data_IF_187881039840
#
_entry.id   IF_187881039840
#
_cell.length_a   1.000
_cell.length_b   1.000
_cell.length_c   1.000
_cell.angle_alpha   90.00
_cell.angle_beta   90.00
_cell.angle_gamma   90.00
#
_symmetry.space_group_name_H-M   'P 1'
#
loop_
_entity.id
_entity.type
_entity.pdbx_description
1 polymer ?
#
# COMPACT_ATOMS: atom_id res chain seq x y z
N UNK A 1 -12.30 2.49 -15.48
CA UNK A 1 -12.29 1.69 -14.75
C UNK A 1 -12.23 1.71 -13.13
N UNK A 2 -12.86 1.58 -12.31
CA UNK A 2 -12.76 2.05 -10.98
C UNK A 2 -11.70 1.24 -10.50
N UNK A 3 -11.08 1.41 -9.26
CA UNK A 3 -10.08 1.17 -8.63
C UNK A 3 -10.51 0.51 -7.23
N UNK A 4 -9.68 -0.85 -6.91
CA UNK A 4 -10.66 -1.50 -5.58
C UNK A 4 -10.04 -0.17 -4.71
N UNK A 5 -9.50 0.40 -4.37
CA UNK A 5 -8.58 1.76 -3.69
C UNK A 5 -9.49 2.75 -4.07
N UNK A 6 -10.78 3.32 -3.22
CA UNK A 6 -11.26 4.36 -3.48
C UNK A 6 -10.94 5.74 -2.86
N UNK A 7 -10.77 6.10 -1.85
CA UNK A 7 -9.86 6.73 -1.05
C UNK A 7 -8.63 6.84 -0.52
N UNK A 8 -7.80 7.35 -0.74
CA UNK A 8 -6.18 7.71 0.24
C UNK A 8 -6.34 8.78 0.75
N UNK A 9 -6.37 8.44 2.28
CA UNK A 9 -6.56 10.11 3.32
C UNK A 9 -4.99 9.53 3.74
N UNK A 10 -3.96 11.38 4.36
CA UNK A 10 -2.59 11.21 4.67
C UNK A 10 -3.37 12.31 5.90
N UNK A 11 -2.70 11.34 6.91
CA UNK A 11 -2.79 11.72 8.46
C UNK A 11 -1.46 12.00 8.55
N UNK A 12 -0.96 13.04 9.04
CA UNK A 12 0.34 13.44 9.74
C UNK A 12 0.40 14.01 11.73
N UNK A 13 0.80 14.16 11.98
CA UNK A 13 1.15 14.70 13.49
C UNK A 13 1.39 16.06 13.37
N UNK A 14 0.34 16.46 14.21
CA UNK A 14 0.30 17.80 14.47
C UNK A 14 1.57 18.57 15.29
N UNK A 15 1.46 19.77 15.13
CA UNK A 15 3.00 20.82 15.80
C UNK A 15 2.95 20.22 17.18
N UNK A 16 2.48 19.34 18.09
CA UNK A 16 2.44 19.17 19.27
C UNK A 16 3.15 17.16 19.12
N UNK A 17 2.98 16.67 18.12
CA UNK A 17 2.82 15.67 18.14
C UNK A 17 2.24 14.24 18.72
N UNK A 18 0.90 15.17 19.16
CA UNK A 18 0.14 14.51 19.98
C UNK A 18 -1.17 13.92 19.65
N UNK A 19 -1.20 14.61 18.24
CA UNK A 19 -2.01 13.86 17.81
C UNK A 19 -2.31 13.94 16.03
N UNK A 20 -3.32 13.50 15.12
CA UNK A 20 -2.94 13.31 13.85
C UNK A 20 -4.11 14.30 13.28
N UNK A 21 -3.64 14.79 12.15
CA UNK A 21 -4.69 15.92 11.46
C UNK A 21 -4.25 15.54 9.75
N UNK A 22 -5.52 15.78 9.33
CA UNK A 22 -5.41 15.65 8.03
C UNK A 22 -4.88 16.32 7.12
N UNK A 23 -3.84 15.68 6.39
CA UNK A 23 -2.61 16.05 5.75
C UNK A 23 -2.78 16.34 4.13
N UNK A 24 -3.82 15.49 3.78
CA UNK A 24 -4.33 15.67 2.66
C UNK A 24 -4.90 13.91 2.03
N UNK A 25 -5.90 14.04 0.86
CA UNK A 25 -6.34 12.80 0.56
C UNK A 25 -6.83 12.55 -1.05
N UNK A 26 -6.65 11.37 -1.86
CA UNK A 26 -7.25 11.54 -3.01
C UNK A 26 -8.38 10.39 -2.95
N UNK A 27 -9.91 11.59 -3.84
CA UNK A 27 -10.87 10.88 -3.51
C UNK A 27 -12.01 10.52 -5.16
N UNK A 28 -12.35 9.32 -4.87
CA UNK A 28 -13.18 9.04 -6.32
C UNK A 28 -14.39 10.40 -6.23
N UNK A 29 -14.81 10.35 -7.45
CA UNK A 29 -16.03 11.34 -7.64
C UNK A 29 -16.33 10.72 -6.97
N UNK A 30 -18.14 11.99 -6.09
CA UNK A 30 -18.84 11.92 -5.45
C UNK A 30 -18.70 11.80 -4.21
N UNK A 31 -17.18 11.14 -3.58
CA UNK A 31 -17.03 11.37 -2.33
C UNK A 31 -16.81 12.39 -1.45
N UNK A 32 -16.92 13.61 -1.75
CA UNK A 32 -16.78 14.48 -1.09
C UNK A 32 -17.60 15.01 0.01
N UNK A 33 -19.08 14.40 0.50
CA UNK A 33 -19.39 14.21 1.83
C UNK A 33 -18.40 13.57 2.78
N UNK A 34 -18.09 12.53 2.51
CA UNK A 34 -16.63 11.68 3.19
C UNK A 34 -15.50 12.80 3.74
N UNK A 35 -14.94 13.07 2.15
CA UNK A 35 -14.08 13.92 2.67
C UNK A 35 -14.17 15.41 3.31
N UNK A 36 -15.14 16.08 3.70
CA UNK A 36 -15.48 16.83 4.33
C UNK A 36 -15.63 16.54 5.77
N UNK A 37 -16.15 15.01 5.77
CA UNK A 37 -15.83 14.82 7.35
C UNK A 37 -14.83 14.41 7.81
N UNK A 38 -13.63 13.80 6.75
CA UNK A 38 -12.41 13.61 7.33
C UNK A 38 -11.49 14.69 7.94
N UNK A 39 -11.78 16.03 6.63
CA UNK A 39 -11.14 17.23 6.98
C UNK A 39 -11.14 17.86 8.29
N UNK A 40 -12.10 17.04 8.72
CA UNK A 40 -12.61 18.22 10.30
C UNK A 40 -11.74 16.93 11.58
N UNK A 41 -11.41 16.34 10.98
CA UNK A 41 -11.58 15.10 12.40
C UNK A 41 -9.76 15.36 12.45
N UNK A 42 -9.68 14.84 14.37
CA UNK A 42 -7.76 14.55 14.47
C UNK A 42 -8.48 13.30 15.36
N UNK A 43 -6.95 12.79 15.42
CA UNK A 43 -7.17 10.72 16.08
C UNK A 43 -6.02 11.57 16.97
N UNK A 44 -5.99 10.97 18.17
CA UNK A 44 -5.01 10.18 19.19
C UNK A 44 -4.38 9.37 18.58
N UNK A 45 -2.98 9.06 19.89
CA UNK A 45 -2.47 7.49 20.21
C UNK A 45 -3.69 6.55 20.78
N UNK A 46 -3.73 5.45 20.07
CA UNK A 46 -4.63 4.24 19.92
C UNK A 46 -6.03 4.45 19.94
N UNK A 47 -5.93 5.84 18.76
CA UNK A 47 -7.60 6.67 18.80
C UNK A 47 -7.60 6.46 17.25
N UNK A 48 -9.25 5.47 16.62
CA UNK A 48 -9.39 5.69 15.58
C UNK A 48 -8.62 4.19 14.86
N UNK A 49 -9.03 4.58 13.72
CA UNK A 49 -7.93 3.69 12.52
C UNK A 49 -6.78 3.69 12.49
N UNK A 50 -6.19 5.33 12.46
CA UNK A 50 -5.18 5.93 12.21
C UNK A 50 -4.15 5.77 12.97
N UNK A 51 -4.80 6.12 14.30
CA UNK A 51 -4.37 6.38 15.67
C UNK A 51 -3.77 5.01 16.03
N UNK A 52 -4.47 3.93 15.77
CA UNK A 52 -4.18 2.60 16.22
C UNK A 52 -2.65 1.82 15.04
N UNK A 53 -2.86 2.31 14.08
CA UNK A 53 -1.75 2.13 13.35
C UNK A 53 -0.25 2.84 13.98
N UNK A 54 -0.73 4.39 14.70
CA UNK A 54 0.06 4.91 15.28
C UNK A 54 0.73 4.00 16.56
N UNK A 55 0.09 3.71 17.04
CA UNK A 55 0.65 2.91 18.48
C UNK A 55 1.06 1.85 18.33
N UNK A 56 0.29 0.84 17.26
CA UNK A 56 1.03 -0.96 17.45
C UNK A 56 2.32 -0.69 16.51
N UNK A 57 3.11 0.21 15.10
CA UNK A 57 3.80 0.54 14.83
C UNK A 57 4.03 0.01 13.71
N UNK A 58 2.43 -0.61 13.42
CA UNK A 58 3.20 -1.57 11.93
C UNK A 58 1.31 -1.25 11.06
N UNK A 59 1.52 -1.80 9.86
CA UNK A 59 -0.01 -2.00 9.51
C UNK A 59 -1.18 -2.28 10.36
N UNK A 60 -2.27 -1.88 9.62
CA UNK A 60 -3.45 -2.26 10.72
C UNK A 60 -5.07 -2.44 9.60
N UNK A 61 -5.51 -3.22 9.71
CA UNK A 61 -6.79 -3.89 8.32
C UNK A 61 -7.45 -3.56 9.23
N UNK A 62 -8.74 -3.11 8.99
CA UNK A 62 -10.16 -2.85 9.40
C UNK A 62 -11.35 -3.32 8.40
N UNK A 63 -11.67 -4.39 9.16
CA UNK A 63 -12.33 -5.36 7.59
C UNK A 63 -14.11 -4.72 7.65
N UNK A 64 -14.11 -4.28 8.58
CA UNK A 64 -15.78 -3.80 9.17
C UNK A 64 -15.88 -2.42 10.01
N UNK A 65 -16.50 -1.32 9.57
CA UNK A 65 -16.67 -0.33 10.22
C UNK A 65 -17.34 -0.66 11.49
N UNK A 66 -18.72 -1.20 11.38
CA UNK A 66 -19.62 -0.98 12.08
C UNK A 66 -19.23 -1.84 13.27
N UNK A 67 -19.82 -1.32 14.45
CA UNK A 67 -19.19 -1.80 15.74
C UNK A 67 -17.95 -1.85 15.88
N UNK A 68 -17.12 -0.87 15.74
CA UNK A 68 -15.82 -1.46 15.44
C UNK A 68 -15.35 0.34 16.21
N UNK A 69 -14.16 0.69 16.23
CA UNK A 69 -13.45 1.95 17.04
C UNK A 69 -13.30 2.92 15.52
N UNK A 70 -13.82 2.91 14.71
CA UNK A 70 -13.96 3.43 13.37
C UNK A 70 -14.97 4.64 13.90
N UNK A 71 -14.28 6.18 13.42
CA UNK A 71 -15.33 7.54 13.63
C UNK A 71 -15.96 7.82 12.99
N UNK A 72 -16.11 7.22 11.78
CA UNK A 72 -16.97 7.85 10.60
C UNK A 72 -17.69 6.46 9.95
N UNK A 73 -18.43 5.67 10.61
CA UNK A 73 -19.15 4.34 10.01
C UNK A 73 -20.29 4.84 9.05
N UNK A 74 -21.35 5.79 9.42
CA UNK A 74 -22.07 6.10 8.41
C UNK A 74 -21.90 6.49 6.92
N UNK A 75 -20.94 7.60 7.24
CA UNK A 75 -20.56 8.38 5.89
C UNK A 75 -19.96 7.47 5.27
N UNK A 76 -18.57 6.57 6.00
CA UNK A 76 -18.54 5.42 4.95
C UNK A 76 -19.13 4.47 4.77
N UNK A 77 -20.03 4.04 5.06
CA UNK A 77 -21.43 3.43 4.94
C UNK A 77 -22.39 4.04 3.70
N UNK A 78 -22.47 5.08 3.78
CA UNK A 78 -23.23 5.83 2.61
C UNK A 78 -22.24 6.48 1.58
N UNK A 79 -20.93 6.27 1.40
CA UNK A 79 -19.99 6.15 0.61
C UNK A 79 -19.78 4.84 -0.22
N UNK A 80 -20.35 3.94 0.41
CA UNK A 80 -19.86 2.35 -0.14
C UNK A 80 -18.18 1.97 -0.05
N UNK A 81 -17.74 1.94 1.23
CA UNK A 81 -16.66 2.01 1.70
C UNK A 81 -16.98 0.81 2.89
N UNK A 82 -16.16 -0.14 2.86
CA UNK A 82 -16.12 -1.68 3.68
C UNK A 82 -15.00 -1.65 4.21
N UNK A 83 -13.75 -1.51 3.93
CA UNK A 83 -12.64 -1.83 4.40
C UNK A 83 -11.45 -0.39 4.46
N UNK A 84 -10.85 -0.43 6.14
CA UNK A 84 -10.06 0.33 6.12
C UNK A 84 -8.24 -0.27 6.27
N UNK A 85 -7.15 0.29 5.59
CA UNK A 85 -5.97 0.20 5.71
C UNK A 85 -4.98 1.21 6.34
N UNK A 86 -4.61 1.29 7.89
CA UNK A 86 -3.63 2.39 8.12
C UNK A 86 -2.51 1.84 8.12
N UNK A 87 -1.70 2.65 7.30
CA UNK A 87 -0.07 2.68 7.52
C UNK A 87 0.72 3.71 7.72
N UNK A 88 1.12 2.97 8.73
CA UNK A 88 2.32 4.05 9.37
C UNK A 88 3.93 3.93 8.83
N UNK A 89 3.99 5.47 8.56
CA UNK A 89 5.34 5.81 8.14
C UNK A 89 6.08 6.17 9.12
N UNK A 90 7.32 5.42 9.81
CA UNK A 90 8.36 5.81 10.85
C UNK A 90 9.66 6.49 10.24
N UNK A 91 10.34 7.53 10.81
CA UNK A 91 11.58 7.70 10.45
C UNK A 91 12.63 7.00 12.09
N UNK A 92 12.97 6.48 12.24
CA UNK A 92 13.24 5.08 13.68
C UNK A 92 12.14 5.53 14.49
N UNK A 93 11.75 5.84 15.47
CA UNK A 93 10.82 6.06 16.58
C UNK A 93 9.85 6.96 16.16
N UNK A 94 10.20 8.14 15.34
CA UNK A 94 9.09 8.95 14.97
C UNK A 94 8.21 9.03 14.24
N UNK A 95 6.91 9.01 14.06
CA UNK A 95 6.04 8.46 13.18
C UNK A 95 6.00 9.47 12.27
N UNK A 96 6.15 9.77 10.74
CA UNK A 96 6.01 10.48 9.85
C UNK A 96 4.54 11.22 9.10
N UNK A 97 4.01 9.69 9.06
CA UNK A 97 2.69 10.12 8.48
C UNK A 97 1.94 8.72 8.69
N UNK A 98 0.44 8.28 8.79
CA UNK A 98 -0.33 7.42 8.49
C UNK A 98 -0.82 7.59 7.40
N UNK A 99 -0.84 7.04 6.49
CA UNK A 99 -1.29 6.39 4.93
C UNK A 99 -2.83 5.66 5.04
N UNK A 100 -3.89 6.40 4.78
CA UNK A 100 -5.22 5.05 4.97
C UNK A 100 -6.12 5.22 3.85
N UNK A 101 -5.96 3.59 3.08
CA UNK A 101 -6.37 3.57 2.13
C UNK A 101 -7.85 2.89 2.14
N UNK A 102 -8.96 3.46 1.90
CA UNK A 102 -10.43 2.68 1.79
C UNK A 102 -10.83 2.40 0.62
N UNK A 103 -11.40 0.88 0.55
CA UNK A 103 -11.77 0.28 -0.54
C UNK A 103 -12.90 0.25 -0.40
N UNK A 104 -13.75 0.02 -1.52
CA UNK A 104 -15.19 -0.14 -1.56
C UNK A 104 -15.65 -1.40 -2.10
N UNK A 105 -17.03 -2.04 -1.96
CA UNK A 105 -17.58 -3.19 -2.38
C UNK A 105 -18.09 -2.95 -3.55
N UNK A 106 -17.41 -3.41 -4.80
CA UNK A 106 -18.64 -3.61 -5.79
C UNK A 106 -18.86 -4.80 -5.66
N UNK A 107 -20.36 -5.55 -5.88
CA UNK A 107 -20.36 -7.13 -5.65
C UNK A 107 -19.76 -8.40 -6.50
N UNK A 108 -18.54 -7.29 -7.68
CA UNK A 108 -17.85 -8.29 -8.98
C UNK A 108 -16.55 -8.33 -8.46
N UNK A 109 -15.78 -7.23 -7.31
CA UNK A 109 -14.32 -7.22 -7.02
C UNK A 109 -14.21 -8.68 -6.10
N UNK A 110 -13.08 -9.05 -6.88
CA UNK A 110 -11.70 -9.64 -6.78
C UNK A 110 -10.22 -9.17 -6.36
N UNK A 111 -10.01 -9.55 -4.86
CA UNK A 111 -8.57 -9.36 -4.45
C UNK A 111 -9.07 -9.14 -3.09
N UNK A 112 -7.43 -8.87 -2.82
CA UNK A 112 -7.17 -9.16 -1.34
C UNK A 112 -6.33 -8.14 -0.88
N UNK A 113 -6.41 -7.78 0.85
CA UNK A 113 -5.67 -6.99 1.18
C UNK A 113 -4.91 -8.12 2.31
N UNK A 114 -3.72 -8.30 2.24
CA UNK A 114 -3.48 -9.42 3.87
C UNK A 114 -1.90 -9.03 4.49
N UNK A 115 -2.53 -8.88 5.63
CA UNK A 115 -1.04 -8.51 7.16
C UNK A 115 -0.46 -9.70 7.24
N UNK A 116 0.83 -10.21 7.30
CA UNK A 116 1.82 -10.78 7.52
C UNK A 116 2.55 -10.79 8.48
N UNK A 117 2.86 -11.72 9.62
CA UNK A 117 3.76 -11.05 10.98
C UNK A 117 4.49 -12.58 11.03
N UNK A 118 5.93 -12.63 10.55
CA UNK A 118 6.71 -13.16 11.64
C UNK A 118 6.72 -13.12 12.92
N UNK A 119 6.74 -14.08 14.22
CA UNK A 119 7.03 -14.19 15.15
C UNK A 119 8.28 -15.33 15.33
N UNK A 120 9.55 -14.56 15.85
CA UNK A 120 10.54 -15.29 15.49
C UNK A 120 10.48 -16.32 16.92
N UNK A 121 9.83 -15.97 18.11
CA UNK A 121 9.43 -16.94 19.42
C UNK A 121 9.06 -18.65 18.81
N UNK A 122 8.06 -17.86 18.35
CA UNK A 122 7.01 -18.77 17.78
C UNK A 122 7.34 -19.29 16.62
N UNK A 123 7.71 -18.84 15.29
CA UNK A 123 7.87 -19.64 14.34
C UNK A 123 8.81 -18.89 13.51
N UNK A 124 9.78 -19.92 12.36
CA UNK A 124 10.44 -19.73 11.39
C UNK A 124 9.57 -18.97 10.24
N UNK A 125 8.35 -18.95 10.16
CA UNK A 125 7.40 -18.44 8.82
C UNK A 125 6.62 -17.74 10.09
N UNK A 126 6.11 -16.75 8.63
CA UNK A 126 4.83 -15.74 8.96
C UNK A 126 3.47 -16.63 8.81
N UNK A 127 2.64 -16.00 9.94
CA UNK A 127 1.34 -16.21 9.91
C UNK A 127 0.31 -15.12 9.48
N UNK A 128 -1.11 -15.16 8.97
CA UNK A 128 -1.75 -14.05 8.15
C UNK A 128 -2.40 -13.99 9.73
N UNK A 129 -1.70 -12.46 9.78
CA UNK A 129 -2.78 -11.56 11.10
C UNK A 129 -4.41 -11.29 10.66
N UNK A 130 -4.52 -10.37 9.55
CA UNK A 130 -5.67 -9.78 9.17
C UNK A 130 -5.82 -10.14 7.94
N UNK A 131 -6.78 -9.77 7.24
CA UNK A 131 -6.69 -9.61 6.03
C UNK A 131 -8.19 -9.46 5.10
N UNK A 132 -8.12 -8.86 4.17
CA UNK A 132 -9.82 -8.44 3.75
C UNK A 132 -9.78 -9.15 2.32
N UNK A 133 -10.65 -9.80 1.79
CA UNK A 133 -10.99 -10.75 0.80
C UNK A 133 -12.14 -10.46 -0.17
N UNK A 134 -12.76 -9.73 0.19
CA UNK A 134 -14.28 -9.33 -0.94
C UNK A 134 -14.95 -10.36 -0.32
N UNK A 135 -15.57 -10.77 -1.41
CA UNK A 135 -16.12 -12.15 -1.37
C UNK A 135 -15.76 -13.50 -2.05
N UNK A 136 -14.35 -13.36 -1.88
CA UNK A 136 -13.11 -14.76 -1.77
C UNK A 136 -13.38 -15.66 -0.59
N UNK A 137 -14.12 -15.75 -0.35
CA UNK A 137 -13.81 -16.74 0.98
C UNK A 137 -13.46 -17.82 1.25
N UNK A 138 -13.49 -18.83 0.07
CA UNK A 138 -12.42 -19.93 0.01
C UNK A 138 -11.20 -19.63 -0.05
N UNK A 139 -10.63 -18.59 -0.69
CA UNK A 139 -9.42 -18.02 -0.47
C UNK A 139 -8.76 -17.38 0.87
N UNK A 140 -10.02 -16.67 1.75
CA UNK A 140 -9.92 -16.58 2.57
C UNK A 140 -9.41 -17.76 3.80
N UNK A 141 -10.34 -18.57 3.85
CA UNK A 141 -10.07 -19.44 4.29
C UNK A 141 -8.67 -20.54 4.09
N UNK A 142 -8.34 -20.61 3.33
CA UNK A 142 -6.63 -20.82 3.14
C UNK A 142 -5.77 -20.07 3.33
N UNK A 143 -6.03 -18.92 3.37
CA UNK A 143 -5.02 -17.61 3.80
C UNK A 143 -5.01 -17.83 5.45
N UNK A 144 -6.08 -18.35 5.82
CA UNK A 144 -6.19 -18.12 7.63
C UNK A 144 -5.18 -19.29 7.96
N UNK A 145 -4.89 -20.54 7.19
CA UNK A 145 -4.62 -21.34 7.34
C UNK A 145 -3.17 -21.82 6.75
N UNK A 146 -2.31 -21.01 6.27
CA UNK A 146 -1.24 -20.79 5.06
C UNK A 146 0.20 -20.36 6.11
N UNK A 147 1.07 -20.83 5.90
CA UNK A 147 2.32 -20.45 7.02
C UNK A 147 3.11 -20.10 5.59
N UNK A 148 3.85 -19.02 5.72
CA UNK A 148 4.97 -18.67 4.27
C UNK A 148 6.35 -18.78 5.10
N UNK A 149 7.53 -19.69 5.10
CA UNK A 149 8.91 -19.27 4.87
C UNK A 149 9.46 -18.12 4.34
N UNK A 150 10.55 -18.09 4.88
CA UNK A 150 11.25 -16.44 4.49
C UNK A 150 12.06 -17.12 2.85
N UNK A 151 11.16 -16.34 2.14
CA UNK A 151 12.28 -16.88 0.78
C UNK A 151 10.92 -17.51 0.10
N UNK A 152 9.91 -18.08 0.24
CA UNK A 152 8.77 -18.80 -0.45
C UNK A 152 7.60 -17.94 -0.29
N UNK A 153 6.62 -18.00 -1.79
CA UNK A 153 5.46 -17.45 -1.73
C UNK A 153 5.55 -15.71 -1.94
N UNK A 154 4.45 -14.95 -2.21
CA UNK A 154 4.87 -13.29 -2.10
C UNK A 154 5.35 -12.99 -0.74
N UNK A 155 4.43 -13.15 0.62
CA UNK A 155 4.99 -12.70 1.82
C UNK A 155 5.99 -13.33 2.22
N UNK A 156 6.48 -14.23 2.02
CA UNK A 156 7.78 -14.76 2.35
C UNK A 156 9.47 -14.51 1.56
N UNK A 157 8.60 -14.06 -0.09
CA UNK A 157 10.05 -13.33 -0.56
C UNK A 157 9.87 -12.14 -0.16
N UNK A 158 8.93 -11.22 -0.17
CA UNK A 158 8.99 -9.88 0.55
C UNK A 158 10.00 -9.77 1.85
N UNK A 159 9.52 -10.71 2.70
CA UNK A 159 10.49 -10.36 4.10
C UNK A 159 11.76 -10.93 3.85
N UNK A 160 12.41 -11.85 3.07
CA UNK A 160 13.82 -11.84 2.63
C UNK A 160 14.47 -10.73 2.08
N UNK A 161 13.54 -10.16 0.91
CA UNK A 161 14.01 -9.08 -0.02
C UNK A 161 14.11 -8.00 1.32
N UNK A 162 13.71 -7.81 2.06
CA UNK A 162 13.46 -6.46 2.72
C UNK A 162 13.02 -5.03 1.73
N UNK A 163 12.55 -5.26 0.79
CA UNK A 163 11.85 -4.50 -0.18
C UNK A 163 10.57 -4.80 -0.33
N UNK A 164 10.00 -3.45 -1.10
CA UNK A 164 8.63 -4.17 -1.96
C UNK A 164 9.13 -5.50 -3.28
N UNK A 165 8.02 -5.92 -3.43
CA UNK A 165 8.01 -6.87 -4.99
C UNK A 165 6.44 -6.72 -5.52
N UNK A 166 7.12 -6.90 -6.34
CA UNK A 166 5.67 -7.62 -7.35
C UNK A 166 6.13 -8.51 -8.27
N UNK A 167 5.10 -9.37 -8.27
CA UNK A 167 5.08 -10.54 -9.17
C UNK A 167 3.55 -10.58 -9.97
N UNK A 168 4.08 -10.79 -10.81
CA UNK A 168 3.03 -10.94 -12.54
C UNK A 168 2.63 -12.49 -12.09
N UNK A 169 1.82 -13.01 -13.17
CA UNK A 169 1.16 -14.00 -13.73
C UNK A 169 1.38 -15.51 -12.17
N UNK A 170 0.55 -15.75 -11.67
CA UNK A 170 0.57 -16.21 -10.09
C UNK A 170 0.82 -17.79 -10.90
N UNK A 171 0.05 -17.87 -11.88
CA UNK A 171 0.17 -19.26 -12.49
C UNK A 171 1.17 -19.90 -13.23
N UNK A 172 2.48 -19.24 -13.31
CA UNK A 172 3.44 -20.07 -13.45
C UNK A 172 4.79 -20.62 -12.63
N UNK A 173 4.45 -20.73 -11.31
CA UNK A 173 5.24 -20.81 -9.76
C UNK A 173 4.84 -21.54 -9.42
N UNK A 174 5.96 -22.75 -9.54
CA UNK A 174 6.51 -24.25 -8.38
C UNK A 174 6.74 -23.63 -7.18
N UNK A 175 6.92 -22.23 -7.04
CA UNK A 175 7.26 -21.30 -5.73
C UNK A 175 6.31 -20.17 -4.88
N UNK A 176 5.07 -20.40 -5.50
CA UNK A 176 3.60 -19.84 -5.22
C UNK A 176 2.53 -20.93 -4.39
N UNK A 177 2.71 -20.18 -3.00
CA UNK A 177 1.89 -21.67 -2.04
C UNK A 177 0.23 -20.72 -2.18
N UNK A 178 -0.26 -21.62 -2.70
CA UNK A 178 -1.93 -21.23 -3.11
C UNK A 178 -2.76 -20.74 -4.54
N UNK A 179 -1.46 -20.91 -5.60
CA UNK A 179 -1.87 -20.74 -6.66
C UNK A 179 -2.99 -20.75 -7.46
N UNK A 180 -3.38 -22.16 -7.06
CA UNK A 180 -4.66 -22.89 -7.67
C UNK A 180 -6.18 -21.72 -6.88
N UNK A 181 -5.65 -21.23 -6.38
CA UNK A 181 -6.77 -20.69 -5.24
C UNK A 181 -7.18 -18.77 -6.00
N UNK A 182 -5.76 -18.84 -5.76
CA UNK A 182 -5.71 -17.43 -6.47
C UNK A 182 -5.97 -17.24 -7.91
N UNK A 183 -6.03 -18.47 -8.74
CA UNK A 183 -6.55 -18.31 -10.33
C UNK A 183 -7.93 -18.77 -10.24
N UNK A 184 -8.09 -19.30 -9.54
CA UNK A 184 -9.94 -19.86 -9.45
C UNK A 184 -10.37 -18.66 -9.29
N UNK A 185 -10.16 -17.50 -8.34
CA UNK A 185 -10.38 -16.15 -8.35
C UNK A 185 -9.97 -15.23 -8.88
N UNK A 186 -8.69 -15.03 -9.82
CA UNK A 186 -8.44 -14.39 -10.86
C UNK A 186 -7.30 -13.56 -10.57
N UNK A 187 -7.01 -13.74 -9.93
CA UNK A 187 -6.00 -13.09 -8.66
C UNK A 187 -4.82 -13.52 -9.96
N UNK A 188 -3.86 -12.30 -10.37
CA UNK A 188 -2.87 -12.31 -11.67
C UNK A 188 -1.51 -11.43 -10.93
N UNK A 189 -1.97 -10.43 -10.38
CA UNK A 189 -1.01 -9.62 -9.59
C UNK A 189 -0.91 -9.58 -7.98
N UNK A 190 0.54 -9.53 -8.10
CA UNK A 190 1.15 -9.59 -6.05
C UNK A 190 2.04 -8.09 -6.23
N UNK A 191 1.72 -7.88 -5.22
CA UNK A 191 2.80 -6.64 -4.46
C UNK A 191 2.71 -6.64 -3.02
N UNK A 192 4.04 -6.97 -2.11
CA UNK A 192 4.18 -6.99 -1.37
C UNK A 192 5.22 -6.13 -0.71
N UNK A 193 4.31 -5.69 0.37
CA UNK A 193 5.68 -4.11 0.91
C UNK A 193 6.15 -4.68 2.41
N UNK A 194 7.06 -4.99 2.78
CA UNK A 194 7.80 -5.01 3.83
C UNK A 194 7.81 -3.65 4.84
N UNK A 195 6.86 -4.18 6.59
CA UNK A 195 7.70 -3.03 7.26
C UNK A 195 8.23 -3.81 8.56
N UNK A 196 9.51 -3.31 9.19
CA UNK A 196 10.59 -3.74 9.88
C UNK A 196 10.24 -2.88 10.88
N UNK A 197 9.70 -3.80 12.14
CA UNK A 197 10.01 -3.42 13.41
C UNK A 197 10.58 -3.71 14.30
N UNK A 198 11.93 -3.45 14.86
CA UNK A 198 12.86 -3.53 15.57
C UNK A 198 13.70 -4.50 14.72
N UNK A 199 14.74 -5.47 14.84
CA UNK A 199 16.00 -6.35 14.58
C UNK A 199 15.40 -7.77 13.41
N UNK A 200 14.20 -8.54 14.75
CA UNK A 200 13.92 -9.44 14.33
C UNK A 200 12.10 -9.70 13.63
N UNK A 201 11.85 -8.34 13.67
CA UNK A 201 10.44 -8.59 13.80
C UNK A 201 10.02 -8.24 12.30
N UNK A 202 9.61 -8.44 11.27
CA UNK A 202 9.02 -8.05 9.82
C UNK A 202 7.10 -7.89 9.71
N UNK A 203 6.71 -7.70 9.44
CA UNK A 203 5.45 -7.47 9.00
C UNK A 203 5.54 -7.58 7.30
N UNK A 204 4.89 -7.71 6.45
CA UNK A 204 4.19 -7.62 5.22
C UNK A 204 2.84 -7.68 5.03
N UNK A 205 2.78 -6.50 4.03
CA UNK A 205 1.48 -5.80 3.73
C UNK A 205 1.03 -6.56 2.23
N UNK A 206 0.35 -7.53 1.54
CA UNK A 206 0.19 -7.65 0.68
C UNK A 206 -0.94 -6.97 0.23
N UNK A 207 -0.79 -6.84 -1.63
CA UNK A 207 -2.45 -6.28 -2.23
C UNK A 207 -2.20 -7.34 -3.54
N UNK A 208 -3.52 -7.90 -3.54
CA UNK A 208 -3.35 -8.77 -4.47
C UNK A 208 -4.79 -8.40 -5.36
N UNK A 209 -4.17 -8.57 -6.92
CA UNK A 209 -5.14 -7.41 -7.85
C UNK A 209 -5.42 -8.72 -9.12
N UNK A 210 -7.08 -8.95 -9.27
CA UNK A 210 -7.39 -9.62 -9.94
C UNK A 210 -7.15 -8.40 -11.58
N UNK A 211 -7.39 -9.12 -12.79
CA UNK A 211 -7.47 -7.81 -14.05
C UNK A 211 -8.72 -6.96 -14.04
N UNK A 212 -9.76 -7.63 -13.44
CA UNK A 212 -11.03 -7.39 -13.83
C UNK A 212 -11.55 -5.98 -12.62
N UNK A 213 -10.83 -5.97 -11.39
CA UNK A 213 -10.87 -5.45 -10.47
C UNK A 213 -9.47 -5.13 -10.17
N UNK A 214 -8.65 -3.90 -10.39
CA UNK A 214 -7.56 -3.67 -10.38
C UNK A 214 -7.35 -3.11 -8.80
N UNK A 215 -6.49 -3.18 -7.98
CA UNK A 215 -6.27 -2.32 -6.77
C UNK A 215 -6.04 -0.65 -7.31
N UNK A 216 -5.05 -0.73 -8.47
CA UNK A 216 -4.34 0.12 -8.48
C UNK A 216 -3.72 -0.07 -10.22
N UNK A 217 -3.79 0.74 -11.11
CA UNK A 217 -3.67 0.74 -12.57
C UNK A 217 -2.36 0.48 -12.97
N UNK A 218 -1.31 0.93 -11.94
CA UNK A 218 -0.19 1.07 -12.16
C UNK A 218 0.55 0.15 -10.73
N UNK A 219 1.98 0.13 -10.51
CA UNK A 219 2.77 0.20 -9.74
C UNK A 219 3.86 0.04 -10.18
N UNK A 220 4.70 0.60 -9.55
CA UNK A 220 6.47 1.06 -9.54
C UNK A 220 6.83 1.13 -8.37
N UNK A 221 8.43 0.37 -8.60
CA UNK A 221 9.47 0.15 -7.25
C UNK A 221 10.77 1.14 -7.52
N UNK A 222 11.04 2.25 -6.95
CA UNK A 222 11.91 2.87 -7.05
C UNK A 222 12.71 2.96 -5.91
N UNK A 223 14.54 2.68 -6.27
CA UNK A 223 15.53 2.21 -5.62
C UNK A 223 16.54 3.42 -5.61
N UNK A 224 17.10 3.79 -4.29
CA UNK A 224 18.24 4.46 -4.32
C UNK A 224 19.28 3.77 -5.39
N UNK A 225 20.37 4.10 -6.61
CA UNK A 225 21.44 3.85 -7.23
C UNK A 225 22.72 3.65 -5.91
N UNK A 226 23.53 2.98 -5.77
CA UNK A 226 24.79 2.47 -5.22
C UNK A 226 25.16 3.48 -4.37
N UNK A 227 25.69 5.01 -4.86
CA UNK A 227 25.66 6.47 -4.24
C UNK A 227 24.59 7.05 -3.59
N UNK A 228 23.34 5.82 -3.79
CA UNK A 228 22.62 7.31 -3.14
C UNK A 228 21.98 8.22 -3.63
N UNK A 229 22.58 8.95 -4.67
CA UNK A 229 22.23 10.30 -5.33
C UNK A 229 20.78 10.25 -6.31
N UNK A 230 20.43 8.93 -6.69
CA UNK A 230 19.26 9.34 -7.21
C UNK A 230 18.65 8.07 -7.14
N UNK A 231 17.26 8.06 -7.38
CA UNK A 231 16.21 6.72 -7.43
C UNK A 231 16.24 6.03 -8.68
N UNK A 232 16.19 4.76 -8.80
CA UNK A 232 16.57 4.23 -10.13
C UNK A 232 15.27 3.09 -10.53
N UNK A 233 14.77 3.07 -11.20
CA UNK A 233 13.35 2.17 -11.59
C UNK A 233 13.82 0.43 -11.38
N UNK A 234 13.38 -0.14 -10.61
CA UNK A 234 13.62 -1.30 -10.49
C UNK A 234 12.59 -2.71 -11.01
N UNK A 235 11.23 -2.44 -10.84
CA UNK A 235 10.57 -2.57 -11.55
C UNK A 235 9.21 -2.42 -11.29
N UNK A 236 8.29 -2.96 -11.79
CA UNK A 236 6.93 -1.81 -12.01
C UNK A 236 6.01 -3.18 -13.34
N UNK A 237 4.49 -2.56 -12.76
CA UNK A 237 3.23 -3.22 -13.82
C UNK A 237 2.36 -2.34 -14.05
N UNK A 238 2.02 -2.12 -15.57
CA UNK A 238 1.02 -1.11 -15.74
C UNK A 238 -0.32 -1.95 -16.23
N UNK A 239 -1.69 -2.05 -16.24
CA UNK A 239 -2.63 -2.39 -16.40
C UNK A 239 -2.64 -2.67 -18.28
N UNK A 240 -2.53 -1.47 -18.91
CA UNK A 240 -1.97 -0.74 -20.19
C UNK A 240 -0.82 -1.90 -20.72
N UNK A 241 -0.42 -2.11 -20.26
CA UNK A 241 0.50 -3.41 -20.74
C UNK A 241 1.98 -2.18 -21.04
N UNK A 242 2.49 -1.34 -20.48
CA UNK A 242 3.33 -0.19 -20.86
C UNK A 242 4.81 -1.24 -20.42
N UNK A 243 5.68 -1.16 -21.54
CA UNK A 243 6.99 -1.69 -20.96
C UNK A 243 8.15 -0.81 -19.99
N UNK A 244 7.47 -0.67 -18.92
CA UNK A 244 7.98 0.38 -17.69
C UNK A 244 9.59 0.24 -17.87
N UNK A 245 10.01 -1.16 -18.12
CA UNK A 245 11.64 -1.25 -17.67
C UNK A 245 12.32 -0.51 -19.21
N UNK A 246 11.95 -0.75 -20.15
CA UNK A 246 12.47 -0.20 -21.27
C UNK A 246 12.34 1.60 -21.15
N UNK A 247 11.07 1.60 -20.83
CA UNK A 247 10.79 3.43 -20.55
C UNK A 247 11.89 4.21 -19.54
N UNK A 248 12.17 3.46 -18.72
CA UNK A 248 13.31 3.64 -17.17
C UNK A 248 14.56 3.35 -17.61
N UNK A 249 14.82 2.50 -18.63
CA UNK A 249 16.57 1.71 -18.26
C UNK A 249 17.49 2.75 -18.24
N UNK A 250 17.65 4.06 -18.64
CA UNK A 250 18.30 5.43 -18.89
C UNK A 250 18.04 6.57 -17.90
N UNK A 251 16.81 6.54 -16.94
CA UNK A 251 16.21 7.60 -16.30
C UNK A 251 16.46 7.08 -14.80
N UNK A 252 16.63 8.57 -13.94
CA UNK A 252 16.46 8.50 -12.62
C UNK A 252 15.53 9.63 -12.09
N UNK A 253 15.33 9.50 -11.11
CA UNK A 253 14.21 10.41 -10.11
C UNK A 253 15.33 11.53 -9.03
N UNK A 254 15.72 12.79 -8.87
CA UNK A 254 16.54 13.11 -7.95
C UNK A 254 15.37 13.65 -6.71
N UNK A 255 16.34 13.51 -5.84
CA UNK A 255 16.10 13.73 -4.39
C UNK A 255 14.85 15.13 -4.64
N UNK A 256 13.86 14.84 -4.37
CA UNK A 256 12.59 16.28 -4.50
C UNK A 256 12.03 16.46 -5.66
N UNK A 257 12.72 15.68 -6.36
CA UNK A 257 11.97 15.54 -8.11
C UNK A 257 10.62 14.77 -7.63
N UNK A 258 9.35 15.66 -8.23
CA UNK A 258 7.85 15.37 -8.41
C UNK A 258 7.75 14.13 -7.04
N UNK A 259 6.47 13.50 -6.93
CA UNK A 259 5.82 13.01 -6.09
C UNK A 259 6.89 11.54 -5.50
N UNK A 260 7.77 11.12 -6.41
CA UNK A 260 8.27 9.54 -6.05
C UNK A 260 9.91 10.41 -5.61
N UNK A 261 10.16 11.19 -6.13
CA UNK A 261 11.83 12.14 -5.40
C UNK A 261 10.91 13.19 -4.35
N UNK A 262 10.17 13.84 -3.67
CA UNK A 262 9.44 14.31 -2.60
C UNK A 262 9.27 13.40 -1.71
N UNK A 263 8.87 12.48 -1.81
CA UNK A 263 8.74 11.35 -1.18
C UNK A 263 9.80 10.83 0.17
N UNK A 264 10.67 10.76 -0.83
CA UNK A 264 12.46 10.09 -0.37
C UNK A 264 13.10 11.85 -0.03
N UNK A 265 12.77 12.91 -0.45
CA UNK A 265 13.28 13.81 0.79
C UNK A 265 12.79 13.90 2.03
N UNK A 266 11.30 14.10 1.80
CA UNK A 266 10.24 14.50 2.80
C UNK A 266 10.73 13.20 4.60
N UNK A 267 10.90 11.72 3.55
CA UNK A 267 10.76 10.53 4.88
C UNK A 267 8.75 10.46 4.56
N UNK A 268 8.17 11.41 3.91
CA UNK A 268 6.66 10.96 4.04
C UNK A 268 6.33 10.19 2.97
N UNK A 269 4.88 9.78 2.84
CA UNK A 269 4.03 9.23 1.68
C UNK A 269 4.01 10.96 0.97
N UNK A 270 3.66 10.84 -0.46
CA UNK A 270 3.04 11.85 -1.23
C UNK A 270 2.35 11.50 -2.01
N UNK A 271 0.87 12.48 -1.87
CA UNK A 271 -0.42 12.32 -2.91
C UNK A 271 -0.37 13.07 -3.69
N UNK A 272 -0.35 13.11 -4.77
CA UNK A 272 -0.64 13.78 -6.10
C UNK A 272 -2.07 13.44 -6.93
N UNK A 273 -2.51 14.18 -6.74
CA UNK A 273 -4.28 13.86 -8.01
C UNK A 273 -4.04 14.92 -9.02
N UNK A 274 -3.14 15.80 -9.55
CA UNK A 274 -2.77 16.47 -10.88
C UNK A 274 -1.42 16.25 -11.09
N UNK A 275 -0.86 14.75 -11.67
CA UNK A 275 0.28 14.33 -12.58
C UNK A 275 0.81 15.27 -13.14
N UNK A 276 -0.36 16.32 -13.62
CA UNK A 276 0.41 17.67 -15.35
C UNK A 276 1.53 18.35 -14.43
N UNK A 277 1.61 18.03 -13.28
CA UNK A 277 2.10 19.06 -12.11
C UNK A 277 3.86 18.25 -11.76
N UNK A 278 3.35 16.85 -12.01
CA UNK A 278 4.85 16.16 -11.77
C UNK A 278 5.68 16.60 -12.98
N UNK A 279 6.83 17.13 -12.36
CA UNK A 279 7.94 17.34 -12.90
C UNK A 279 9.10 16.31 -13.68
N UNK A 280 8.64 14.99 -12.90
CA UNK A 280 9.15 13.74 -13.03
C UNK A 280 8.97 12.66 -14.60
N UNK A 281 9.92 11.86 -14.91
CA UNK A 281 9.81 10.91 -16.21
C UNK A 281 8.39 10.17 -15.42
N UNK A 282 8.51 9.75 -14.43
CA UNK A 282 7.35 9.10 -13.84
C UNK A 282 5.94 9.40 -13.89
N UNK A 283 5.81 10.73 -13.92
CA UNK A 283 4.39 11.78 -13.53
C UNK A 283 4.16 11.85 -15.65
N UNK A 284 5.09 11.93 -16.29
CA UNK A 284 5.03 11.97 -17.64
C UNK A 284 4.57 11.01 -18.34
N UNK A 285 5.22 10.05 -17.97
CA UNK A 285 4.37 8.81 -18.77
C UNK A 285 3.72 8.04 -17.86
N UNK A 286 3.30 8.44 -16.61
CA UNK A 286 1.79 8.09 -16.44
C UNK A 286 0.84 8.76 -16.89
N UNK A 287 1.05 10.24 -17.17
CA UNK A 287 0.43 11.11 -18.07
C UNK A 287 -0.21 10.33 -19.17
N UNK A 288 0.69 10.35 -20.16
CA UNK A 288 0.59 9.52 -20.98
C UNK A 288 0.00 8.03 -21.48
N UNK A 289 -0.25 7.44 -20.24
CA UNK A 289 -0.63 6.20 -19.97
C UNK A 289 -2.26 6.59 -19.45
N UNK A 290 -2.77 8.10 -19.57
CA UNK A 290 -4.19 7.98 -19.06
C UNK A 290 -4.45 8.12 -17.58
N UNK A 291 -3.40 8.33 -16.74
CA UNK A 291 -3.08 8.35 -15.43
C UNK A 291 -3.19 9.71 -14.78
N UNK A 292 -3.97 10.20 -13.55
CA UNK A 292 -3.92 11.39 -12.85
C UNK A 292 -3.71 11.89 -11.78
N UNK A 293 -3.58 10.13 -10.73
CA UNK A 293 -3.37 10.57 -9.65
C UNK A 293 -2.39 9.20 -8.93
N UNK A 294 -1.90 9.57 -8.01
CA UNK A 294 -0.89 8.76 -7.81
C UNK A 294 -0.40 9.04 -6.34
N UNK A 295 -0.04 8.31 -5.55
CA UNK A 295 0.72 7.83 -4.35
C UNK A 295 2.31 7.54 -4.34
N UNK A 296 2.68 8.20 -3.47
CA UNK A 296 4.50 7.58 -3.23
C UNK A 296 4.76 7.17 -1.88
N UNK A 297 5.01 5.82 -1.55
CA UNK A 297 4.96 5.48 -0.21
C UNK A 297 6.99 4.98 -0.37
N UNK A 298 7.06 5.93 1.23
CA UNK A 298 8.36 5.15 1.33
C UNK A 298 8.41 4.41 1.78
N UNK A 299 9.19 3.30 2.04
CA UNK A 299 9.94 2.24 2.27
C UNK A 299 11.35 2.02 2.99
N UNK A 300 11.20 2.78 4.23
CA UNK A 300 12.43 3.18 5.38
C UNK A 300 12.47 1.85 5.99
N UNK A 301 13.91 1.65 6.00
CA UNK A 301 14.44 0.53 6.51
C UNK A 301 15.89 1.18 7.73
N UNK A 302 16.34 0.71 8.93
CA UNK A 302 17.24 1.40 9.49
C UNK A 302 17.04 2.80 9.44
N UNK A 303 16.38 3.74 9.46
CA UNK A 303 16.60 5.02 9.39
C UNK A 303 16.83 5.54 8.15
N UNK A 304 16.42 5.15 7.04
CA UNK A 304 17.20 5.17 5.54
C UNK A 304 16.37 4.62 4.93
N UNK A 305 16.39 5.48 3.27
CA UNK A 305 15.18 4.88 2.50
C UNK A 305 15.75 3.24 1.84
N UNK A 306 14.85 2.66 1.64
CA UNK A 306 15.73 1.70 0.89
C UNK A 306 14.76 1.25 -0.51
N UNK A 307 13.68 1.79 -0.21
CA UNK A 307 12.68 1.97 -1.74
C UNK A 307 11.48 3.15 -1.56
N UNK A 308 10.83 3.46 -3.02
CA UNK A 308 9.47 4.32 -3.27
C UNK A 308 8.64 3.48 -4.01
N UNK A 309 7.39 2.65 -3.28
CA UNK A 309 6.73 2.19 -3.71
C UNK A 309 5.65 3.04 -4.57
N UNK A 310 5.50 3.85 -6.12
CA UNK A 310 4.26 4.28 -6.24
C UNK A 310 3.54 3.40 -6.79
N UNK A 311 1.92 3.67 -6.89
CA UNK A 311 0.91 3.40 -7.66
C UNK A 311 -0.31 4.80 -7.48
N UNK A 312 -0.62 4.07 -8.84
CA UNK A 312 -1.60 4.99 -9.50
C UNK A 312 -3.07 4.45 -9.66
N UNK A 313 -3.55 5.58 -9.88
CA UNK A 313 -5.44 5.08 -9.46
C UNK A 313 -6.21 5.90 -11.10
#
# INVERSE_FOLDING_TARGET
>A
MKTFIRVVELWVPDRTRRRLEFGGGLYDDGLSAFKAVSEELHFGYDEGLPGKAWACGHPVILTKFANSYFKRTDQAAAAGLTCGVAVPVFAGEFLQAVLVLFCGDDEAHVGAIELWHNDPDLSHEMGLVDGYYGTADMFEFNSRHTRFPRGFGLPGRTWKAGLPLIIKDLHDAKSFLRWEDAAKVGINLGVGVPYRTGTDQTWVLTFLSAQATPIARRFEIWVPNEDRSALVFRAGDCSAQTDLAARYAAQSIARGEGSIGGAWAAGMPALNDDLTRDGSIAGSEACAAGLSRMVALPVIGNGRLDAVLAWYL
#
